data_IF_515009599637
#
_entry.id   IF_515009599637
#
_cell.length_a   1.000
_cell.length_b   1.000
_cell.length_c   1.000
_cell.angle_alpha   90.00
_cell.angle_beta   90.00
_cell.angle_gamma   90.00
#
_symmetry.space_group_name_H-M   'P 1'
#
loop_
_entity.id
_entity.type
_entity.pdbx_description
1 polymer ?
#
# COMPACT_ATOMS: atom_id res chain seq x y z
N UNK A 1 11.56 -9.45 16.47
CA UNK A 1 12.95 -9.00 15.57
C UNK A 1 13.81 -8.53 15.86
N UNK A 2 15.04 -8.94 14.85
CA UNK A 2 16.46 -8.64 15.66
C UNK A 2 16.29 -6.79 15.50
N UNK A 3 17.00 -6.44 16.58
CA UNK A 3 17.12 -4.69 16.43
C UNK A 3 18.04 -4.22 15.12
N UNK A 4 18.56 -5.37 14.67
CA UNK A 4 20.03 -5.21 13.05
C UNK A 4 19.06 -4.62 12.44
N UNK A 5 17.33 -5.41 12.18
CA UNK A 5 16.55 -5.64 11.04
C UNK A 5 15.67 -4.21 11.35
N UNK A 6 15.18 -3.58 12.47
CA UNK A 6 14.85 -2.38 12.67
C UNK A 6 15.58 -1.31 12.50
N UNK A 7 16.58 -1.26 12.97
CA UNK A 7 17.43 -0.43 12.69
C UNK A 7 17.43 0.24 10.93
N UNK A 8 17.98 -1.00 10.21
CA UNK A 8 17.71 -1.12 8.81
C UNK A 8 16.82 -0.46 8.13
N UNK A 9 15.39 -0.45 8.54
CA UNK A 9 14.40 -0.13 7.57
C UNK A 9 14.15 1.57 8.39
N UNK A 10 14.44 1.96 9.76
CA UNK A 10 14.43 3.08 9.81
C UNK A 10 14.87 3.96 9.13
N UNK A 11 16.38 3.77 9.13
CA UNK A 11 17.42 4.32 8.25
C UNK A 11 17.11 4.53 6.60
N UNK A 12 16.52 3.88 6.43
CA UNK A 12 15.66 4.08 4.89
C UNK A 12 14.59 4.47 4.87
N UNK A 13 13.70 4.34 5.67
CA UNK A 13 12.22 5.12 5.59
C UNK A 13 11.75 6.54 5.25
N UNK A 14 13.02 6.89 5.57
CA UNK A 14 12.60 8.80 5.31
C UNK A 14 12.96 9.14 3.57
N UNK A 15 13.99 7.99 2.65
CA UNK A 15 14.27 7.86 1.34
C UNK A 15 13.82 6.99 0.60
N UNK A 16 13.51 6.09 1.19
CA UNK A 16 12.16 4.68 0.70
C UNK A 16 11.66 5.14 -0.68
N UNK A 17 11.46 6.70 -0.82
CA UNK A 17 10.15 7.05 -2.24
C UNK A 17 10.97 7.08 -2.87
N UNK A 18 12.38 7.31 -3.16
CA UNK A 18 13.33 7.85 -3.89
C UNK A 18 13.55 6.52 -5.21
N UNK A 19 12.66 5.45 -4.28
CA UNK A 19 13.14 3.75 -5.29
C UNK A 19 12.73 4.13 -6.54
N UNK A 20 11.36 5.34 -6.40
CA UNK A 20 10.67 5.04 -7.26
C UNK A 20 10.62 6.33 -8.33
N UNK A 21 10.46 6.47 -9.67
CA UNK A 21 10.36 7.74 -10.41
C UNK A 21 9.85 8.88 -9.96
N UNK A 22 8.57 8.44 -9.80
CA UNK A 22 7.73 9.25 -8.84
C UNK A 22 6.72 8.42 -8.26
N UNK A 23 6.49 8.80 -7.06
CA UNK A 23 5.82 7.95 -5.87
C UNK A 23 4.51 8.45 -6.06
N UNK A 24 4.22 9.31 -6.23
CA UNK A 24 2.78 10.01 -6.31
C UNK A 24 1.88 9.10 -7.61
N UNK A 25 2.82 9.04 -8.13
CA UNK A 25 2.12 7.82 -9.80
C UNK A 25 2.15 6.53 -9.04
N UNK A 26 3.17 5.95 -8.55
CA UNK A 26 3.21 4.32 -7.98
C UNK A 26 2.31 4.15 -7.18
N UNK A 27 1.80 4.96 -6.03
CA UNK A 27 1.07 5.17 -5.33
C UNK A 27 -0.76 4.97 -5.87
N UNK A 28 -0.31 5.92 -7.15
CA UNK A 28 -1.74 6.01 -8.10
C UNK A 28 -2.25 4.37 -8.75
N UNK A 29 -0.89 4.06 -9.49
CA UNK A 29 -1.35 2.68 -10.14
C UNK A 29 -1.13 1.66 -9.04
N UNK A 30 -0.50 1.40 -8.25
CA UNK A 30 -0.52 0.42 -7.21
C UNK A 30 -2.16 0.36 -6.39
N UNK A 31 -2.47 1.27 -5.89
CA UNK A 31 -3.50 1.27 -5.49
C UNK A 31 -4.59 1.38 -6.52
N UNK A 32 -4.86 1.05 -7.86
CA UNK A 32 -6.00 0.67 -8.96
C UNK A 32 -5.64 -0.17 -9.39
N UNK A 33 -4.25 -1.07 -9.01
CA UNK A 33 -4.27 -2.50 -9.68
C UNK A 33 -4.90 -3.17 -8.62
N UNK A 34 -4.95 -3.24 -6.99
CA UNK A 34 -4.93 -3.83 -6.18
C UNK A 34 -6.74 -3.97 -6.10
N UNK A 35 -7.34 -2.81 -6.09
CA UNK A 35 -8.45 -2.32 -5.81
C UNK A 35 -9.35 -3.27 -6.70
N UNK A 36 -8.89 -3.58 -8.13
CA UNK A 36 -9.38 -4.02 -9.35
C UNK A 36 -9.33 -4.96 -8.89
N UNK A 37 -8.06 -5.88 -8.39
CA UNK A 37 -8.24 -7.36 -7.78
C UNK A 37 -8.68 -7.59 -7.71
N UNK A 38 -9.08 -7.13 -5.66
CA UNK A 38 -9.91 -7.11 -3.92
C UNK A 38 -11.08 -6.67 -5.06
N UNK A 39 -11.64 -6.45 -5.44
CA UNK A 39 -13.14 -6.18 -6.24
C UNK A 39 -13.31 -7.76 -6.85
N UNK A 40 -12.56 -8.14 -8.16
CA UNK A 40 -13.03 -9.64 -8.93
C UNK A 40 -12.55 -10.47 -8.02
N UNK A 41 -12.01 -10.52 -6.73
CA UNK A 41 -12.36 -11.73 -5.99
C UNK A 41 -13.16 -12.19 -4.88
N UNK A 42 -13.67 -10.80 -4.93
CA UNK A 42 -15.01 -10.51 -3.63
C UNK A 42 -16.38 -10.74 -3.85
N UNK A 43 -16.53 -10.61 -4.74
CA UNK A 43 -17.85 -10.46 -5.54
C UNK A 43 -19.04 -9.80 -5.40
N UNK A 44 -18.28 -8.51 -5.14
CA UNK A 44 -19.29 -7.87 -4.14
C UNK A 44 -20.01 -6.89 -4.91
N UNK A 45 -21.15 -6.60 -4.58
CA UNK A 45 -22.31 -5.85 -5.54
C UNK A 45 -22.28 -4.67 -4.11
N UNK A 46 -21.95 -3.62 -4.67
CA UNK A 46 -22.10 -2.48 -4.10
C UNK A 46 -23.84 -2.07 -2.85
N UNK A 47 -23.30 -1.27 -1.54
CA UNK A 47 -22.19 -0.95 -1.05
C UNK A 47 -22.21 -1.92 0.41
N UNK A 48 -20.97 -3.09 0.30
CA UNK A 48 -20.55 -3.42 1.83
C UNK A 48 -19.22 -2.77 2.05
N UNK A 49 -19.08 -2.09 3.24
CA UNK A 49 -18.04 -1.79 3.68
C UNK A 49 -17.00 -2.71 4.06
N UNK A 50 -15.95 -2.81 3.23
CA UNK A 50 -14.94 -3.72 3.23
C UNK A 50 -13.71 -3.40 4.40
N UNK A 51 -13.10 -3.93 5.44
CA UNK A 51 -12.00 -4.02 5.50
C UNK A 51 -10.88 -4.47 5.33
N UNK A 52 -9.59 -3.69 4.84
CA UNK A 52 -8.41 -4.23 4.47
C UNK A 52 -7.55 -3.76 5.44
N UNK A 53 -6.68 -4.76 5.99
CA UNK A 53 -5.39 -5.05 6.35
C UNK A 53 -3.78 -4.98 5.16
N UNK A 54 -2.77 -3.91 5.31
CA UNK A 54 -2.10 -4.35 4.60
C UNK A 54 -0.64 -4.47 5.60
N UNK A 55 -0.70 -5.42 5.38
CA UNK A 55 0.64 -6.22 6.35
C UNK A 55 1.81 -5.99 5.52
N UNK A 56 2.44 -5.29 7.06
CA UNK A 56 3.78 -4.39 6.56
C UNK A 56 3.90 -3.52 5.85
N UNK A 57 2.65 -2.33 5.83
CA UNK A 57 2.32 -1.22 4.73
C UNK A 57 3.47 -0.16 4.39
N UNK A 58 4.72 -0.53 5.52
CA UNK A 58 6.25 0.36 5.11
C UNK A 58 5.72 1.87 5.42
N UNK A 59 5.90 2.25 4.31
CA UNK A 59 5.96 4.02 4.12
C UNK A 59 4.39 3.83 3.41
N UNK A 60 3.47 2.63 3.10
CA UNK A 60 2.57 3.16 2.71
C UNK A 60 1.85 3.31 1.10
N UNK A 61 3.16 3.18 0.11
CA UNK A 61 2.80 2.87 -1.46
C UNK A 61 1.61 2.94 -1.47
N UNK A 62 1.26 1.26 -1.23
CA UNK A 62 -0.02 0.79 -1.76
C UNK A 62 -1.40 0.41 -0.41
N UNK A 63 -1.07 0.66 0.67
CA UNK A 63 -2.05 1.36 1.63
C UNK A 63 -3.08 3.00 1.19
N UNK A 64 -1.90 3.57 1.19
CA UNK A 64 -2.17 5.25 0.69
C UNK A 64 -3.13 4.82 -0.44
N UNK A 65 -2.89 4.40 -1.78
CA UNK A 65 -3.27 4.54 -2.91
C UNK A 65 -4.55 3.65 -2.98
N UNK A 66 -4.84 2.16 -1.66
CA UNK A 66 -6.29 2.08 -2.05
C UNK A 66 -7.00 2.74 -0.73
N UNK A 67 -6.83 3.65 -0.27
CA UNK A 67 -7.47 4.67 0.49
C UNK A 67 -8.27 5.28 -0.30
N UNK A 68 -7.84 5.49 -1.55
CA UNK A 68 -8.40 6.71 -1.90
C UNK A 68 -10.13 5.63 -2.60
N UNK A 69 -9.88 4.75 -2.59
CA UNK A 69 -11.42 3.83 -2.83
C UNK A 69 -12.49 3.37 -2.28
N UNK A 70 -11.99 3.59 -1.13
CA UNK A 70 -13.17 3.24 -0.12
C UNK A 70 -12.40 2.57 1.56
#
# INVERSE_FOLDING_TARGET
>A
MNDSVLKFYDEIAEDYHLIFVDWNQAISQQGEVLDKIIQSKLAISPPHHISLLDCSCGIGTQAIGLAKYG
#
